data_IF_546118012431
#
_entry.id   IF_546118012431
#
_cell.length_a   1.000
_cell.length_b   1.000
_cell.length_c   1.000
_cell.angle_alpha   90.00
_cell.angle_beta   90.00
_cell.angle_gamma   90.00
#
_symmetry.space_group_name_H-M   'P 1'
#
loop_
_entity.id
_entity.type
_entity.pdbx_description
1 polymer ?
#
# COMPACT_ATOMS: atom_id res chain seq x y z
N UNK A 1 -2.21 -15.43 -1.39
CA UNK A 1 -1.43 -14.00 -1.73
C UNK A 1 0.21 -14.01 -0.31
N UNK A 2 1.01 -14.05 -0.83
CA UNK A 2 2.16 -13.86 0.09
C UNK A 2 2.32 -13.03 1.34
N UNK A 3 2.09 -11.73 0.71
CA UNK A 3 1.44 -10.44 1.76
C UNK A 3 0.15 -10.26 2.29
N UNK A 4 -0.86 -11.37 2.20
CA UNK A 4 -2.31 -11.87 2.83
C UNK A 4 -3.31 -11.05 2.58
N UNK A 5 -2.78 -10.39 1.35
CA UNK A 5 -3.60 -9.18 0.92
C UNK A 5 -5.21 -9.16 0.52
N UNK A 6 -5.08 -10.34 0.19
CA UNK A 6 -6.93 -10.99 -0.33
C UNK A 6 -6.86 -11.24 1.25
N UNK A 7 -8.67 -10.93 1.54
CA UNK A 7 -9.59 -11.24 2.55
C UNK A 7 -11.02 -12.17 2.32
N UNK A 8 -11.26 -12.67 3.02
CA UNK A 8 -12.93 -12.93 2.97
C UNK A 8 -13.61 -12.11 3.49
N UNK A 9 -14.38 -11.89 2.76
CA UNK A 9 -15.70 -10.69 3.12
C UNK A 9 -16.46 -11.94 3.50
N UNK A 10 -16.50 -12.13 4.96
CA UNK A 10 -17.58 -13.08 5.25
C UNK A 10 -19.50 -12.88 5.60
N UNK A 11 -19.98 -11.70 4.55
CA UNK A 11 -20.90 -11.91 3.79
C UNK A 11 -21.23 -12.45 2.48
N UNK A 12 -20.09 -12.65 2.26
CA UNK A 12 -20.38 -13.09 0.25
C UNK A 12 -19.41 -14.02 0.24
N UNK A 13 -19.55 -15.06 -0.78
CA UNK A 13 -18.43 -15.85 -1.14
C UNK A 13 -17.16 -15.29 -2.30
N UNK A 14 -16.80 -13.90 -1.65
CA UNK A 14 -15.96 -13.22 -2.39
C UNK A 14 -14.91 -12.87 -1.71
N UNK A 15 -13.61 -12.73 -2.30
CA UNK A 15 -12.31 -12.55 -1.45
C UNK A 15 -12.87 -10.75 -1.97
N UNK A 16 -12.06 -9.81 -0.58
CA UNK A 16 -11.64 -8.43 -0.95
C UNK A 16 -10.08 -7.99 -0.61
N UNK A 17 -10.27 -7.16 -1.47
CA UNK A 17 -8.54 -6.06 -0.65
C UNK A 17 -8.65 -5.27 -1.38
N UNK A 18 -7.86 -4.15 -0.79
CA UNK A 18 -7.43 -2.82 -0.94
C UNK A 18 -7.14 -2.61 -2.86
N UNK A 19 -8.00 -1.57 -3.01
CA UNK A 19 -8.04 -0.97 -4.47
C UNK A 19 -7.10 0.10 -4.98
N UNK A 20 -6.50 0.68 -3.48
CA UNK A 20 -6.11 2.22 -3.79
C UNK A 20 -7.30 3.25 -3.64
N UNK A 21 -8.00 3.01 -3.95
CA UNK A 21 -9.38 4.28 -4.25
C UNK A 21 -9.47 4.42 -5.53
N UNK A 22 -9.37 3.74 -6.15
CA UNK A 22 -8.83 3.80 -7.70
C UNK A 22 -10.18 4.93 -8.00
N UNK A 23 -11.18 4.63 -7.76
CA UNK A 23 -12.42 5.85 -8.27
C UNK A 23 -11.73 7.56 -7.62
N UNK A 24 -11.13 7.48 -6.44
CA UNK A 24 -10.99 8.88 -5.75
C UNK A 24 -9.77 9.00 -6.47
N UNK A 25 -8.81 8.29 -7.07
CA UNK A 25 -7.75 8.83 -7.89
C UNK A 25 -7.94 9.05 -9.06
N UNK A 26 -8.58 8.85 -9.47
CA UNK A 26 -9.32 9.41 -10.99
C UNK A 26 -9.56 10.75 -11.16
N UNK A 27 -10.52 11.00 -10.08
CA UNK A 27 -10.43 12.35 -9.60
C UNK A 27 -9.12 13.18 -9.00
N UNK A 28 -8.29 12.29 -9.23
CA UNK A 28 -7.42 13.74 -8.59
C UNK A 28 -7.31 13.62 -6.70
N UNK A 29 -7.94 12.71 -6.20
CA UNK A 29 -7.92 13.08 -4.70
C UNK A 29 -6.96 11.56 -3.75
N UNK A 30 -6.60 11.72 -2.96
CA UNK A 30 -5.31 10.86 -2.25
C UNK A 30 -6.76 9.31 -1.70
N UNK A 31 -6.02 8.12 -1.90
CA UNK A 31 -6.63 7.58 -1.04
C UNK A 31 -6.99 8.04 0.54
N UNK A 32 -8.51 6.70 1.22
CA UNK A 32 -8.67 7.78 1.87
C UNK A 32 -8.05 7.32 2.96
N UNK A 33 -7.04 6.51 3.45
CA UNK A 33 -5.95 6.22 4.23
C UNK A 33 -5.14 6.78 4.58
N UNK A 34 -4.88 7.66 3.36
CA UNK A 34 -3.61 8.97 3.11
C UNK A 34 -4.29 10.04 3.65
N UNK A 35 -4.86 10.43 3.29
CA UNK A 35 -6.13 11.75 3.79
C UNK A 35 -5.92 11.68 5.16
N UNK A 36 -6.26 10.26 5.46
CA UNK A 36 -6.92 10.39 7.40
C UNK A 36 -6.06 10.49 7.54
N UNK A 37 -4.68 9.94 7.36
CA UNK A 37 -3.52 9.64 8.49
C UNK A 37 -3.27 10.94 9.23
N UNK A 38 -3.44 11.17 10.82
CA UNK A 38 -3.24 12.63 11.38
C UNK A 38 -2.09 12.92 12.03
N UNK A 39 -1.14 11.41 11.21
CA UNK A 39 0.64 11.11 11.67
C UNK A 39 1.05 12.00 10.15
N UNK A 40 0.28 12.19 9.09
CA UNK A 40 0.70 11.72 7.92
C UNK A 40 1.98 10.88 7.73
N UNK A 41 2.06 9.84 8.31
CA UNK A 41 3.02 8.28 7.97
C UNK A 41 2.87 7.99 6.55
N UNK A 42 1.57 8.22 6.45
CA UNK A 42 1.27 7.48 5.06
C UNK A 42 1.57 8.58 3.44
N UNK A 43 1.70 8.12 2.80
CA UNK A 43 1.90 8.88 0.95
C UNK A 43 1.53 7.74 -0.02
N UNK A 44 1.20 8.51 -1.27
CA UNK A 44 0.75 7.71 -2.22
C UNK A 44 1.09 8.68 -3.60
N UNK A 45 1.50 7.88 -4.33
CA UNK A 45 2.14 8.69 -6.06
C UNK A 45 2.94 7.17 -6.36
N UNK A 46 3.71 7.88 -7.91
CA UNK A 46 4.63 6.91 -8.72
C UNK A 46 5.56 6.32 -7.15
N UNK A 47 6.20 5.00 -8.00
CA UNK A 47 6.79 4.61 -6.72
C UNK A 47 8.40 5.03 -6.39
N UNK A 48 8.84 5.24 -7.56
CA UNK A 48 9.99 5.93 -8.21
C UNK A 48 10.19 7.51 -7.48
N UNK A 49 9.19 8.16 -7.23
CA UNK A 49 9.13 9.65 -6.37
C UNK A 49 9.27 8.82 -5.16
N UNK A 50 8.49 8.10 -4.29
CA UNK A 50 8.47 7.60 -3.21
C UNK A 50 10.22 6.91 -2.54
N UNK A 51 10.48 6.14 -3.28
CA UNK A 51 11.92 5.78 -2.78
C UNK A 51 12.59 6.91 -3.06
N UNK A 52 12.88 8.14 -3.97
CA UNK A 52 13.71 9.02 -3.98
C UNK A 52 13.78 9.56 -2.49
N UNK A 53 12.18 9.81 -2.55
CA UNK A 53 11.60 10.43 -0.84
C UNK A 53 12.10 9.57 0.45
N UNK A 54 11.43 8.65 0.20
CA UNK A 54 12.14 7.99 1.66
C UNK A 54 12.75 6.87 1.57
N UNK A 55 13.72 5.99 0.85
CA UNK A 55 14.33 4.83 0.80
C UNK A 55 13.43 3.90 0.29
N UNK A 56 14.69 2.90 -0.20
CA UNK A 56 14.11 1.50 -0.91
C UNK A 56 13.79 0.54 -0.34
N UNK A 57 13.55 0.86 1.27
CA UNK A 57 13.24 -0.67 1.78
C UNK A 57 11.77 -1.06 1.73
N UNK A 58 11.63 -2.08 1.07
CA UNK A 58 10.17 -2.78 0.28
C UNK A 58 10.00 -4.14 1.59
N UNK A 59 10.70 -4.16 2.59
CA UNK A 59 10.23 -5.35 3.25
C UNK A 59 10.76 -5.26 4.48
N UNK A 60 9.73 -5.67 5.68
CA UNK A 60 10.05 -5.27 7.24
C UNK A 60 9.35 -6.56 7.51
N UNK A 61 9.73 -7.40 8.62
CA UNK A 61 8.80 -8.34 9.00
C UNK A 61 7.39 -7.89 9.73
N UNK A 62 6.34 -8.40 9.09
CA UNK A 62 5.91 -9.86 9.05
C UNK A 62 5.99 -10.27 7.35
N UNK A 63 6.37 -8.80 6.74
CA UNK A 63 6.34 -9.17 5.14
C UNK A 63 7.18 -10.51 4.69
N UNK A 64 6.32 -10.95 3.66
CA UNK A 64 7.78 -11.62 2.72
C UNK A 64 8.86 -10.85 2.02
N UNK A 65 9.83 -11.48 1.47
CA UNK A 65 11.02 -10.64 1.31
C UNK A 65 10.42 -9.85 -0.04
N UNK A 66 11.45 -8.38 -0.63
CA UNK A 66 10.67 -8.20 -1.53
C UNK A 66 10.96 -8.84 -3.07
N UNK A 67 12.06 -9.75 -3.36
CA UNK A 67 12.29 -10.59 -4.54
C UNK A 67 11.11 -11.36 -4.61
N UNK A 68 9.89 -11.58 -3.89
CA UNK A 68 9.04 -12.52 -4.77
C UNK A 68 8.00 -12.13 -5.43
N UNK A 69 7.50 -10.00 -5.07
CA UNK A 69 6.44 -10.02 -5.63
C UNK A 69 6.63 -8.55 -6.05
N UNK A 70 7.93 -7.84 -5.48
CA UNK A 70 8.54 -6.56 -5.54
C UNK A 70 7.49 -5.39 -6.34
N UNK A 71 7.11 -5.67 -4.72
CA UNK A 71 5.95 -4.74 -4.30
C UNK A 71 6.07 -3.18 -4.28
N UNK A 72 5.15 -2.36 -4.92
CA UNK A 72 4.57 -0.81 -4.92
C UNK A 72 4.41 -0.54 -3.53
N UNK A 73 5.75 -0.07 -3.06
CA UNK A 73 5.82 -0.43 -1.33
C UNK A 73 7.25 0.31 -0.92
N UNK A 74 7.61 1.01 -0.06
CA UNK A 74 8.31 1.90 0.13
C UNK A 74 8.07 2.20 1.74
N UNK A 75 9.18 1.91 2.66
CA UNK A 75 8.65 2.05 4.00
C UNK A 75 9.98 2.80 4.57
N UNK A 76 9.82 3.67 5.33
CA UNK A 76 10.74 4.79 6.16
C UNK A 76 11.25 3.91 7.02
N UNK A 77 12.64 4.04 7.33
CA UNK A 77 13.16 3.02 8.02
C UNK A 77 13.84 4.52 9.38
N UNK A 78 13.40 4.60 10.62
CA UNK A 78 13.72 5.93 11.10
C UNK A 78 15.33 5.09 12.00
#
# INVERSE_FOLDING_TARGET
>A
CPAGAPQDHGATAQLTKGDGCYDRVAEGKKPICVESCPLRALDFGPIDELRKKHGELAAVAPLPRAHFTQPMLSLIHL
#
